data_IF_252518746897
#
_entry.id   IF_252518746897
#
_cell.length_a   1.000
_cell.length_b   1.000
_cell.length_c   1.000
_cell.angle_alpha   90.00
_cell.angle_beta   90.00
_cell.angle_gamma   90.00
#
_symmetry.space_group_name_H-M   'P 1'
#
loop_
_entity.id
_entity.type
_entity.pdbx_description
1 polymer ?
#
# COMPACT_ATOMS: atom_id res chain seq x y z
N UNK A 1 -0.65 -21.00 -4.64
CA UNK A 1 -0.41 -21.45 -6.14
C UNK A 1 1.73 -21.29 -6.06
N UNK A 2 2.09 -22.51 -6.82
CA UNK A 2 4.08 -22.38 -6.72
C UNK A 2 4.16 -21.46 -7.90
N UNK A 3 4.50 -20.18 -7.23
CA UNK A 3 4.73 -19.22 -8.39
C UNK A 3 6.74 -19.31 -8.80
N UNK A 4 6.84 -18.95 -9.96
CA UNK A 4 7.87 -19.62 -10.98
C UNK A 4 8.90 -18.04 -10.88
N UNK A 5 9.64 -17.91 -10.30
CA UNK A 5 10.72 -16.57 -10.78
C UNK A 5 11.39 -16.43 -11.69
N UNK A 6 11.56 -15.67 -11.84
CA UNK A 6 13.04 -15.44 -13.31
C UNK A 6 14.16 -16.13 -13.03
N UNK A 7 15.04 -16.06 -14.20
CA UNK A 7 16.13 -16.97 -14.40
C UNK A 7 17.66 -15.85 -14.25
N UNK A 8 16.53 -14.63 -14.17
CA UNK A 8 18.11 -13.42 -14.32
C UNK A 8 19.42 -14.06 -13.23
N UNK A 9 20.50 -13.41 -13.10
CA UNK A 9 21.38 -13.30 -12.45
C UNK A 9 21.83 -12.60 -12.12
N UNK A 10 22.12 -12.47 -10.87
CA UNK A 10 22.57 -10.62 -10.04
C UNK A 10 21.54 -10.14 -9.93
N UNK A 11 21.29 -8.84 -11.06
CA UNK A 11 20.10 -8.02 -10.75
C UNK A 11 19.29 -8.08 -12.22
N UNK A 12 18.03 -7.88 -12.21
CA UNK A 12 17.02 -7.82 -13.39
C UNK A 12 17.19 -6.68 -13.76
N UNK A 13 17.89 -6.30 -15.02
CA UNK A 13 18.40 -5.09 -15.76
C UNK A 13 17.63 -4.96 -16.87
N UNK A 14 17.27 -6.60 -17.56
CA UNK A 14 16.64 -6.41 -18.78
C UNK A 14 14.95 -6.85 -19.21
N UNK A 15 14.35 -5.87 -18.98
CA UNK A 15 12.82 -5.97 -19.36
C UNK A 15 12.12 -6.98 -19.65
N UNK A 16 12.95 -7.08 -21.31
CA UNK A 16 12.40 -8.36 -22.38
C UNK A 16 12.99 -9.59 -22.06
N UNK A 17 13.77 -10.06 -21.20
CA UNK A 17 13.94 -11.53 -20.67
C UNK A 17 13.71 -11.87 -19.42
N UNK A 18 13.46 -10.87 -18.76
CA UNK A 18 12.98 -11.03 -17.32
C UNK A 18 11.06 -11.38 -16.84
N UNK A 19 11.11 -12.59 -16.44
CA UNK A 19 9.80 -13.00 -16.38
C UNK A 19 8.75 -12.03 -15.39
N UNK A 20 9.74 -11.54 -14.34
CA UNK A 20 8.78 -10.67 -13.35
C UNK A 20 9.06 -8.86 -14.17
N UNK A 21 9.51 -8.65 -14.82
CA UNK A 21 9.26 -7.48 -15.82
C UNK A 21 8.19 -7.53 -16.44
N UNK A 22 7.79 -8.54 -17.19
CA UNK A 22 6.54 -9.08 -17.80
C UNK A 22 5.31 -8.83 -17.48
N UNK A 23 5.50 -9.35 -15.65
CA UNK A 23 4.43 -8.98 -15.32
C UNK A 23 4.10 -7.77 -14.63
N UNK A 24 4.67 -7.14 -14.58
CA UNK A 24 4.72 -5.94 -14.15
C UNK A 24 4.31 -4.83 -16.06
N UNK A 25 3.71 -5.49 -17.03
CA UNK A 25 3.33 -5.19 -18.21
C UNK A 25 4.51 -4.45 -19.12
N UNK A 26 5.67 -5.63 -18.61
CA UNK A 26 6.49 -5.53 -19.76
C UNK A 26 8.05 -4.47 -19.39
N UNK A 27 7.75 -3.94 -18.40
CA UNK A 27 8.76 -2.67 -17.89
C UNK A 27 9.14 -3.62 -16.46
N UNK A 28 9.89 -2.35 -15.52
CA UNK A 28 10.51 -2.99 -14.63
C UNK A 28 9.46 -1.33 -13.67
N UNK A 29 8.73 -2.03 -12.12
CA UNK A 29 7.88 -0.79 -11.83
C UNK A 29 9.13 0.61 -11.03
N UNK A 30 10.23 0.09 -10.92
CA UNK A 30 11.32 0.77 -9.90
C UNK A 30 12.22 1.03 -10.61
N UNK A 31 12.93 2.33 -10.54
CA UNK A 31 14.28 3.24 -10.71
C UNK A 31 14.78 2.98 -9.97
N UNK A 32 15.85 2.72 -10.66
CA UNK A 32 17.31 2.53 -9.49
C UNK A 32 17.88 3.99 -9.03
N UNK A 33 17.22 4.74 -8.76
CA UNK A 33 17.57 5.81 -8.10
C UNK A 33 17.08 5.85 -6.92
N UNK A 34 18.39 6.03 -5.57
CA UNK A 34 18.08 6.60 -4.32
C UNK A 34 17.59 5.25 -3.52
N UNK A 35 18.31 4.19 -4.03
CA UNK A 35 17.97 3.10 -3.28
C UNK A 35 16.66 2.13 -4.01
N UNK A 36 15.81 2.79 -4.79
CA UNK A 36 14.67 2.08 -5.53
C UNK A 36 13.63 3.36 -5.03
N UNK A 37 12.99 3.35 -6.65
CA UNK A 37 11.73 4.36 -6.14
C UNK A 37 10.68 3.75 -7.06
N UNK A 38 9.12 2.98 -6.72
CA UNK A 38 8.85 3.43 -7.76
C UNK A 38 8.30 4.56 -8.71
N UNK A 39 8.05 4.19 -10.01
CA UNK A 39 7.68 4.96 -10.90
C UNK A 39 6.71 5.75 -10.80
N UNK A 40 5.55 4.93 -10.86
CA UNK A 40 3.99 5.29 -10.98
C UNK A 40 3.27 4.24 -9.98
N UNK A 41 2.14 4.61 -9.35
CA UNK A 41 1.58 3.46 -8.47
C UNK A 41 0.41 2.56 -9.52
N UNK A 42 0.46 1.80 -9.37
CA UNK A 42 0.35 0.56 -10.33
C UNK A 42 -1.39 -0.10 -9.58
N UNK A 43 -2.08 -1.24 -10.14
CA UNK A 43 -2.58 -2.03 -9.43
C UNK A 43 -2.38 -3.14 -8.61
N UNK A 44 -1.27 -3.95 -9.15
CA UNK A 44 -0.27 -4.18 -8.28
C UNK A 44 1.06 -4.32 -8.80
N UNK A 45 1.98 -4.41 -7.66
CA UNK A 45 3.51 -4.85 -8.23
C UNK A 45 3.79 -6.37 -8.01
N UNK A 46 4.81 -6.52 -9.34
CA UNK A 46 5.30 -8.01 -8.68
C UNK A 46 6.89 -7.98 -8.82
N UNK A 47 7.48 -8.03 -7.58
CA UNK A 47 8.63 -7.92 -7.19
C UNK A 47 9.15 -9.40 -7.05
N UNK A 48 10.40 -9.36 -7.60
CA UNK A 48 11.60 -11.04 -7.73
C UNK A 48 10.91 -11.34 -6.44
N UNK A 49 11.07 -13.13 -6.56
CA UNK A 49 10.63 -13.39 -5.37
C UNK A 49 11.75 -14.62 -4.86
N UNK A 50 11.82 -15.13 -3.81
CA UNK A 50 12.60 -16.15 -3.21
C UNK A 50 13.49 -17.31 -4.34
N UNK A 51 12.58 -17.06 -5.25
CA UNK A 51 12.56 -18.72 -6.59
C UNK A 51 13.15 -18.06 -7.77
N UNK A 52 13.54 -16.47 -7.84
CA UNK A 52 13.92 -15.70 -8.76
C UNK A 52 15.41 -15.89 -8.57
N UNK A 53 16.49 -16.01 -9.86
CA UNK A 53 17.78 -16.15 -9.64
C UNK A 53 18.44 -14.80 -9.81
N UNK A 54 18.24 -13.70 -9.14
CA UNK A 54 18.19 -12.44 -8.99
C UNK A 54 18.97 -12.48 -7.82
N UNK A 55 19.89 -11.84 -6.98
CA UNK A 55 20.32 -11.47 -5.50
C UNK A 55 19.32 -10.38 -4.78
N UNK A 56 19.82 -10.09 -3.46
CA UNK A 56 18.97 -8.78 -3.30
C UNK A 56 18.70 -7.65 -3.46
N UNK A 57 20.41 -7.22 -4.26
CA UNK A 57 20.10 -5.96 -4.18
C UNK A 57 19.32 -5.98 -5.85
N UNK A 58 19.11 -6.64 -6.05
CA UNK A 58 17.91 -6.19 -7.71
C UNK A 58 17.25 -5.14 -7.46
N UNK A 59 16.92 -4.34 -8.23
CA UNK A 59 15.87 -2.97 -8.04
C UNK A 59 14.77 -3.84 -7.78
N UNK A 60 14.07 -4.54 -8.11
CA UNK A 60 12.55 -5.64 -8.41
C UNK A 60 12.42 -6.00 -7.18
N UNK A 61 12.93 -5.82 -6.45
CA UNK A 61 13.28 -6.10 -4.86
C UNK A 61 12.69 -5.18 -3.83
N UNK A 62 12.73 -3.98 -4.31
CA UNK A 62 12.91 -2.52 -3.73
C UNK A 62 11.99 -2.86 -2.02
N UNK A 63 11.01 -3.12 -1.87
CA UNK A 63 10.43 -3.24 -0.94
C UNK A 63 10.67 -4.34 0.04
N UNK A 64 11.36 -4.94 -0.42
CA UNK A 64 12.04 -6.16 0.45
C UNK A 64 12.66 -5.55 1.20
N UNK A 65 14.15 -4.36 0.97
CA UNK A 65 15.06 -3.94 1.70
C UNK A 65 14.94 -3.47 3.04
N UNK A 66 13.46 -3.66 3.76
CA UNK A 66 13.42 -3.20 5.13
C UNK A 66 13.46 -1.24 5.33
N UNK A 67 13.31 -0.71 6.28
CA UNK A 67 13.17 0.33 6.57
C UNK A 67 14.67 1.34 5.88
N UNK A 68 14.44 2.42 5.65
CA UNK A 68 15.58 2.96 4.95
C UNK A 68 15.60 4.95 5.94
N UNK A 69 14.64 5.05 6.46
CA UNK A 69 14.03 6.37 6.98
C UNK A 69 13.88 6.55 8.29
N UNK A 70 14.49 7.74 9.46
CA UNK A 70 14.77 7.23 10.36
C UNK A 70 13.43 7.97 10.86
N UNK A 71 12.49 7.45 10.80
CA UNK A 71 11.19 7.29 11.50
C UNK A 71 10.58 7.68 13.09
N UNK A 72 10.13 8.46 13.43
CA UNK A 72 9.89 8.74 14.56
C UNK A 72 8.10 8.59 15.21
N UNK A 73 7.68 7.73 16.03
CA UNK A 73 6.47 7.97 16.58
C UNK A 73 6.63 9.16 17.58
N UNK A 74 5.24 10.16 17.49
CA UNK A 74 5.05 11.77 18.03
C UNK A 74 3.74 11.97 18.52
N UNK A 75 3.44 12.39 19.41
CA UNK A 75 1.93 12.63 19.91
C UNK A 75 1.58 14.11 19.47
N UNK A 76 0.28 13.84 18.95
CA UNK A 76 -0.42 14.93 18.26
C UNK A 76 -1.67 15.39 19.49
N UNK A 77 -2.43 16.76 19.21
CA UNK A 77 -3.19 17.65 20.16
C UNK A 77 -4.76 16.50 19.87
N UNK A 78 -4.87 15.77 18.52
CA UNK A 78 -6.45 16.03 18.29
C UNK A 78 -6.53 14.21 17.41
N UNK A 79 -5.25 13.81 17.23
CA UNK A 79 -5.14 12.29 16.23
C UNK A 79 -4.45 11.48 17.32
N UNK A 80 -3.96 11.23 18.46
CA UNK A 80 -3.45 10.24 19.23
C UNK A 80 -1.69 10.86 18.56
N UNK A 81 -1.20 9.22 18.37
CA UNK A 81 -0.43 8.74 18.31
C UNK A 81 0.01 9.19 16.30
N UNK A 82 1.19 9.60 15.96
CA UNK A 82 1.50 10.20 14.63
C UNK A 82 2.70 9.70 14.74
N UNK A 83 3.31 9.51 12.69
CA UNK A 83 4.67 9.15 12.33
C UNK A 83 4.93 10.40 11.37
N UNK A 84 6.52 11.01 11.53
CA UNK A 84 7.21 11.52 10.94
C UNK A 84 8.31 11.01 11.00
N UNK A 85 8.57 11.81 9.84
CA UNK A 85 10.35 10.98 9.15
C UNK A 85 11.30 12.35 9.88
N UNK A 86 12.50 11.62 9.73
CA UNK A 86 13.79 12.67 10.45
C UNK A 86 14.45 13.30 8.93
N UNK A 87 14.48 12.51 7.96
CA UNK A 87 14.96 12.09 6.66
C UNK A 87 13.95 13.01 5.91
N UNK A 88 14.21 13.36 4.67
CA UNK A 88 13.69 14.05 3.44
C UNK A 88 13.66 12.48 2.74
N UNK A 89 11.97 12.38 2.32
CA UNK A 89 11.77 10.88 1.39
C UNK A 89 11.36 11.87 -0.18
N UNK A 90 12.12 11.12 -0.93
CA UNK A 90 11.24 11.47 -2.39
C UNK A 90 10.25 10.51 -2.94
N UNK A 91 9.55 11.27 -3.81
CA UNK A 91 8.45 10.99 -3.87
C UNK A 91 8.23 9.54 -4.81
N UNK A 92 7.62 8.58 -4.56
CA UNK A 92 8.03 6.94 -4.75
C UNK A 92 8.66 5.86 -4.18
N UNK A 93 9.42 6.76 -2.96
CA UNK A 93 10.00 5.94 -2.13
C UNK A 93 9.40 4.69 -1.22
N UNK A 94 9.95 3.75 -0.71
CA UNK A 94 9.15 2.66 -0.24
C UNK A 94 9.17 3.29 1.36
N UNK A 95 8.52 3.34 2.65
CA UNK A 95 8.43 4.06 3.23
C UNK A 95 8.75 2.91 4.64
N UNK A 96 7.39 1.75 4.44
CA UNK A 96 7.19 0.73 5.34
C UNK A 96 6.18 -0.08 4.88
N UNK A 97 6.02 -1.33 5.47
CA UNK A 97 5.03 -2.62 5.14
C UNK A 97 3.97 -2.11 6.13
N UNK A 98 2.84 -2.25 5.76
CA UNK A 98 1.91 -2.51 6.77
C UNK A 98 1.86 -3.82 7.39
N UNK A 99 2.05 -4.11 8.90
CA UNK A 99 2.51 -5.82 9.50
C UNK A 99 1.84 -5.97 10.67
N UNK A 100 1.00 -6.96 10.72
CA UNK A 100 0.59 -7.13 11.70
C UNK A 100 0.20 -8.59 11.66
N UNK A 101 -0.98 -9.47 12.43
CA UNK A 101 -1.40 -10.58 12.36
C UNK A 101 -2.44 -10.84 11.57
N UNK A 102 -2.26 -11.55 10.42
CA UNK A 102 -2.95 -12.07 8.96
C UNK A 102 -4.65 -12.43 9.72
N UNK A 103 -5.42 -12.43 9.41
CA UNK A 103 -6.38 -12.91 9.80
C UNK A 103 -7.60 -12.45 8.51
N UNK A 104 -8.39 -13.79 8.57
CA UNK A 104 -10.28 -13.59 7.65
C UNK A 104 -10.56 -12.81 8.36
N UNK A 105 -11.23 -11.92 7.44
CA UNK A 105 -12.24 -10.32 8.25
C UNK A 105 -13.53 -11.07 8.56
N UNK A 106 -13.84 -12.94 8.63
CA UNK A 106 -15.41 -12.83 9.07
C UNK A 106 -15.13 -13.46 10.37
N UNK A 107 -13.57 -13.79 10.60
CA UNK A 107 -13.25 -13.89 11.99
C UNK A 107 -13.23 -12.83 12.74
N UNK A 108 -13.28 -11.64 12.62
CA UNK A 108 -13.27 -10.75 13.22
C UNK A 108 -14.36 -9.89 13.81
N UNK A 109 -14.54 -10.12 15.29
CA UNK A 109 -15.50 -9.91 16.51
C UNK A 109 -15.37 -8.10 15.42
N UNK A 110 -16.81 -7.54 15.32
CA UNK A 110 -17.71 -6.14 15.09
C UNK A 110 -17.72 -5.63 16.58
N UNK A 111 -17.25 -6.26 17.34
CA UNK A 111 -17.50 -5.63 18.83
C UNK A 111 -16.11 -5.30 19.50
N UNK A 112 -15.24 -5.65 18.94
CA UNK A 112 -13.45 -4.91 19.34
C UNK A 112 -13.98 -3.88 18.60
N UNK A 113 -13.57 -2.34 19.23
CA UNK A 113 -13.09 -1.46 18.69
C UNK A 113 -11.72 -1.14 18.57
N UNK A 114 -10.91 -1.94 17.41
CA UNK A 114 -9.92 -2.06 17.02
C UNK A 114 -9.81 -1.43 15.94
N UNK A 115 -9.16 -0.36 16.13
CA UNK A 115 -8.94 1.13 14.75
C UNK A 115 -7.68 0.34 14.08
N UNK A 116 -7.10 -0.77 14.02
CA UNK A 116 -5.49 -1.20 13.55
C UNK A 116 -6.35 -2.10 12.52
N UNK A 117 -6.34 -1.99 12.39
CA UNK A 117 -7.62 -3.46 11.14
C UNK A 117 -7.17 -2.57 9.76
N UNK A 118 -6.36 -3.44 8.93
CA UNK A 118 -6.17 -3.01 7.28
C UNK A 118 -6.51 -4.36 6.68
N UNK A 119 -7.95 -4.18 6.17
CA UNK A 119 -8.59 -4.96 4.59
C UNK A 119 -7.55 -4.91 3.61
N UNK A 120 -6.79 -5.98 3.27
CA UNK A 120 -6.48 -6.26 2.07
C UNK A 120 -7.68 -6.25 0.63
N UNK A 121 -7.76 -5.32 0.35
CA UNK A 121 -8.51 -5.04 -1.01
C UNK A 121 -7.36 -4.28 -1.67
N UNK A 122 -6.60 -4.38 -2.69
CA UNK A 122 -6.02 -4.11 -4.01
C UNK A 122 -7.12 -3.26 -4.80
N UNK A 123 -7.99 -4.22 -5.23
CA UNK A 123 -9.10 -3.69 -6.28
C UNK A 123 -9.68 -2.21 -5.66
N UNK A 124 -10.18 -2.13 -4.02
CA UNK A 124 -10.20 -0.80 -3.72
C UNK A 124 -9.24 0.31 -3.94
N UNK A 125 -8.27 -0.49 -3.73
CA UNK A 125 -6.61 0.77 -3.87
C UNK A 125 -6.24 1.07 -5.11
N UNK A 126 -6.93 0.26 -6.59
CA UNK A 126 -6.97 0.51 -7.47
C UNK A 126 -8.05 1.86 -7.64
N UNK A 127 -9.16 1.55 -7.54
CA UNK A 127 -10.82 2.62 -7.68
C UNK A 127 -10.43 4.24 -6.59
N UNK A 128 -9.78 3.79 -5.43
CA UNK A 128 -8.75 5.02 -4.96
C UNK A 128 -7.70 5.68 -5.46
N UNK A 129 -6.62 4.97 -6.70
CA UNK A 129 -5.78 5.57 -7.33
C UNK A 129 -6.60 6.84 -8.54
N UNK A 130 -7.24 5.70 -8.87
CA UNK A 130 -8.29 6.87 -10.25
C UNK A 130 -9.61 8.01 -9.58
N UNK A 131 -9.35 7.92 -8.21
CA UNK A 131 -9.94 9.39 -7.50
C UNK A 131 -8.89 10.13 -7.25
N UNK A 132 -7.40 9.89 -7.37
CA UNK A 132 -6.60 10.65 -7.19
C UNK A 132 -5.84 11.43 -8.59
N UNK A 133 -6.41 10.52 -9.50
CA UNK A 133 -5.59 10.76 -11.35
C UNK A 133 -6.92 12.07 -11.46
N UNK A 134 -7.79 12.33 -10.72
CA UNK A 134 -8.99 13.36 -11.57
C UNK A 134 -8.04 14.45 -10.87
N UNK A 135 -7.17 14.46 -9.73
CA UNK A 135 -6.74 15.70 -9.87
C UNK A 135 -5.33 15.90 -9.91
N UNK A 136 -4.68 15.43 -10.66
CA UNK A 136 -3.34 15.46 -11.25
C UNK A 136 -3.44 15.14 -13.39
N UNK A 137 -4.01 16.28 -13.56
CA UNK A 137 -3.95 16.33 -15.54
C UNK A 137 -2.93 15.60 -16.01
N UNK A 138 -3.13 14.92 -17.14
CA UNK A 138 -2.06 14.11 -17.87
C UNK A 138 -1.71 12.64 -17.18
N UNK A 139 -2.00 11.53 -17.56
CA UNK A 139 -1.78 10.39 -18.01
C UNK A 139 -2.16 9.35 -18.36
N UNK A 140 -2.34 9.01 -19.98
CA UNK A 140 -3.01 7.73 -20.64
C UNK A 140 -1.58 6.53 -20.22
N UNK A 141 -2.24 6.12 -18.71
CA UNK A 141 -1.78 4.94 -18.65
C UNK A 141 -2.36 3.70 -18.57
N UNK A 142 -2.66 3.22 -19.93
CA UNK A 142 -4.08 1.94 -20.45
C UNK A 142 -3.42 0.75 -19.28
N UNK A 143 -4.59 0.10 -18.84
CA UNK A 143 -4.68 -1.01 -17.73
C UNK A 143 -4.31 -2.38 -18.66
N UNK A 144 -3.74 -3.26 -18.33
CA UNK A 144 -3.57 -4.63 -19.27
C UNK A 144 -4.86 -5.12 -18.33
N UNK A 145 -5.98 -5.12 -19.63
CA UNK A 145 -7.47 -5.43 -19.33
C UNK A 145 -7.24 -6.88 -18.75
N UNK A 146 -6.54 -7.91 -19.38
CA UNK A 146 -6.72 -9.30 -18.95
C UNK A 146 -7.15 -9.75 -17.29
N UNK A 147 -5.93 -8.47 -16.50
CA UNK A 147 -6.66 -8.87 -15.12
C UNK A 147 -7.83 -8.19 -14.19
N UNK A 148 -8.22 -7.12 -14.92
CA UNK A 148 -9.55 -6.74 -13.89
C UNK A 148 -10.61 -7.44 -14.32
N UNK A 149 -10.82 -8.11 -15.89
CA UNK A 149 -11.94 -8.85 -16.52
C UNK A 149 -11.91 -10.19 -15.83
N UNK A 150 -11.06 -10.70 -15.56
CA UNK A 150 -11.34 -12.11 -14.31
C UNK A 150 -11.77 -11.93 -12.85
N UNK A 151 -11.36 -10.90 -12.33
CA UNK A 151 -11.83 -10.33 -11.25
C UNK A 151 -13.18 -9.38 -10.91
N UNK A 152 -13.40 -8.44 -12.04
CA UNK A 152 -14.22 -8.38 -11.98
C UNK A 152 -15.91 -9.26 -12.06
N UNK A 153 -16.22 -10.31 -12.50
CA UNK A 153 -17.00 -11.20 -11.94
C UNK A 153 -16.91 -12.00 -10.59
N UNK A 154 -16.36 -11.69 -9.69
CA UNK A 154 -16.17 -11.52 -8.51
C UNK A 154 -16.54 -10.67 -7.84
N UNK A 155 -16.98 -9.33 -8.14
CA UNK A 155 -16.54 -8.04 -7.17
C UNK A 155 -17.15 -7.91 -6.27
N UNK A 156 -18.17 -8.16 -6.25
CA UNK A 156 -19.08 -8.15 -4.84
C UNK A 156 -19.31 -8.56 -3.29
N UNK A 157 -18.03 -9.15 -3.27
CA UNK A 157 -17.89 -9.71 -2.27
C UNK A 157 -16.41 -8.99 -1.38
N UNK A 158 -17.00 -8.74 0.37
CA UNK A 158 -15.97 -8.13 0.84
C UNK A 158 -14.38 -8.48 0.72
N UNK A 159 -13.83 -7.70 1.12
CA UNK A 159 -12.05 -8.50 1.24
C UNK A 159 -12.08 -9.53 2.40
N UNK A 160 -11.40 -10.87 2.06
CA UNK A 160 -11.50 -12.09 2.57
C UNK A 160 -10.28 -12.10 3.61
N UNK A 161 -9.58 -11.57 3.49
CA UNK A 161 -8.43 -11.21 4.28
C UNK A 161 -8.60 -9.91 4.52
N UNK A 162 -7.81 -9.36 6.16
CA UNK A 162 -7.00 -8.28 6.72
C UNK A 162 -5.97 -8.36 7.72
N UNK A 163 -5.12 -7.06 7.63
CA UNK A 163 -3.89 -7.27 8.69
C UNK A 163 -4.53 -6.56 9.91
N UNK A 164 -4.52 -7.48 11.19
CA UNK A 164 -4.81 -6.76 12.58
C UNK A 164 -3.27 -6.63 12.98
N UNK A 165 -3.61 -4.81 13.22
CA UNK A 165 -2.62 -4.57 13.87
C UNK A 165 -2.79 -4.02 15.56
N UNK A 166 -3.38 -4.50 15.92
CA UNK A 166 -4.63 -3.90 17.24
C UNK A 166 -3.49 -4.84 18.19
N UNK A 167 -2.91 -5.71 18.47
CA UNK A 167 -1.88 -6.42 19.57
C UNK A 167 -0.70 -6.42 19.20
N UNK A 168 -0.21 -6.66 17.50
CA UNK A 168 1.11 -6.83 17.45
C UNK A 168 1.26 -6.13 16.17
N UNK A 169 2.29 -5.27 15.44
CA UNK A 169 2.09 -4.64 14.76
C UNK A 169 3.40 -3.94 14.31
N UNK A 170 3.77 -3.18 13.21
CA UNK A 170 5.49 -2.49 13.37
C UNK A 170 4.48 -0.65 13.46
N UNK A 171 5.69 0.05 12.55
CA UNK A 171 5.55 1.21 12.84
C UNK A 171 4.51 1.93 12.08
N UNK A 172 3.92 1.47 11.05
CA UNK A 172 2.85 1.41 10.25
C UNK A 172 1.54 1.82 10.59
N UNK A 173 1.17 1.28 11.98
CA UNK A 173 0.12 1.36 12.68
C UNK A 173 -0.30 2.42 13.49
N UNK A 174 0.25 3.38 13.61
CA UNK A 174 0.56 4.65 14.21
C UNK A 174 0.34 5.81 12.53
N UNK A 175 0.51 5.27 11.37
CA UNK A 175 0.37 6.20 10.50
C UNK A 175 -1.32 6.65 10.24
N UNK A 176 -1.24 8.29 10.48
CA UNK A 176 -2.90 8.37 10.63
C UNK A 176 -3.10 8.89 9.02
N UNK A 177 -4.74 8.48 9.18
CA UNK A 177 -5.18 9.19 8.03
C UNK A 177 -5.29 10.96 7.68
N UNK A 178 -5.20 11.18 6.13
CA UNK A 178 -5.50 12.78 5.97
C UNK A 178 -5.76 12.78 4.54
N UNK A 179 -7.15 13.69 4.55
CA UNK A 179 -7.73 13.48 3.00
C UNK A 179 -6.46 14.22 2.07
N UNK A 180 -6.11 14.85 2.23
CA UNK A 180 -4.68 14.89 1.35
C UNK A 180 -3.48 14.48 1.96
N UNK A 181 -3.12 13.03 1.57
CA UNK A 181 -2.12 12.58 1.84
C UNK A 181 -0.71 12.22 1.32
N UNK A 182 0.08 12.22 2.03
CA UNK A 182 1.40 12.35 1.42
C UNK A 182 2.12 10.70 1.33
N UNK A 183 1.23 10.02 1.38
CA UNK A 183 1.37 8.57 1.03
C UNK A 183 0.41 8.22 0.55
N UNK A 184 0.58 6.79 -0.46
CA UNK A 184 -0.04 6.04 -0.69
C UNK A 184 0.17 4.46 -0.45
N UNK A 185 -0.73 3.76 -0.71
CA UNK A 185 -1.06 2.14 -0.75
C UNK A 185 -0.53 1.86 -1.63
N UNK A 186 0.34 0.57 -1.80
CA UNK A 186 0.50 -0.38 -3.07
C UNK A 186 0.41 -1.76 -2.71
N UNK A 187 -0.35 -2.75 -3.35
CA UNK A 187 -0.27 -4.36 -3.44
C UNK A 187 1.01 -3.93 -4.04
N UNK A 188 1.56 -5.33 -3.29
CA UNK A 188 2.85 -5.80 -3.96
C UNK A 188 2.84 -7.65 -3.42
N UNK A 189 3.04 -8.27 -4.54
CA UNK A 189 3.20 -9.72 -5.17
C UNK A 189 4.41 -9.71 -4.50
N UNK A 190 5.28 -11.26 -4.79
CA UNK A 190 6.89 -11.33 -4.87
C UNK A 190 6.94 -12.95 -4.18
N UNK A 191 6.42 -13.62 -2.93
CA UNK A 191 6.71 -14.85 -2.58
C UNK A 191 4.97 -15.62 -3.16
N UNK A 192 4.10 -14.98 -3.37
CA UNK A 192 2.45 -15.49 -4.04
C UNK A 192 2.33 -14.59 -5.02
N UNK A 193 1.66 -15.25 -6.05
CA UNK A 193 0.43 -14.53 -6.46
C UNK A 193 -0.77 -13.90 -5.98
N UNK A 194 -0.92 -14.89 -5.11
CA UNK A 194 -2.51 -14.62 -4.33
C UNK A 194 -2.77 -12.63 -4.20
N UNK A 195 -3.45 -12.59 -5.03
CA UNK A 195 -3.64 -10.83 -4.51
C UNK A 195 -4.83 -10.59 -3.17
N UNK A 196 -5.54 -11.80 -2.72
CA UNK A 196 -6.06 -11.63 -1.19
C UNK A 196 -5.14 -11.69 -0.55
N UNK A 197 -3.97 -11.93 -0.51
CA UNK A 197 -2.67 -11.97 0.08
C UNK A 197 -1.52 -10.93 0.12
N UNK A 198 -1.98 -10.10 -0.62
CA UNK A 198 -0.89 -9.18 -0.91
C UNK A 198 -0.16 -8.36 0.19
N UNK A 199 0.95 -8.24 0.02
CA UNK A 199 1.80 -7.09 0.76
C UNK A 199 0.85 -5.74 1.25
N UNK A 200 0.48 -5.25 2.11
CA UNK A 200 0.70 -3.59 1.76
C UNK A 200 1.73 -2.73 2.20
N UNK A 201 2.17 -2.28 1.44
CA UNK A 201 3.09 -1.10 1.47
C UNK A 201 2.98 0.35 1.08
N UNK A 202 3.14 0.54 2.12
CA UNK A 202 3.57 2.69 1.97
C UNK A 202 4.52 3.29 0.99
N UNK A 203 3.75 4.03 0.60
CA UNK A 203 5.14 4.59 -0.86
C UNK A 203 4.72 6.21 -0.63
N UNK A 204 5.81 7.02 -0.94
CA UNK A 204 5.34 8.56 -0.42
C UNK A 204 5.07 8.76 -1.89
N UNK A 205 4.25 9.51 -2.01
CA UNK A 205 3.16 10.51 -2.87
C UNK A 205 3.56 12.09 -3.28
N UNK A 206 4.16 12.23 -2.55
CA UNK A 206 5.34 13.47 -2.65
C UNK A 206 6.60 13.37 -2.17
N UNK A 207 7.70 14.28 -2.32
CA UNK A 207 8.71 14.78 -1.75
C UNK A 207 8.56 15.42 -0.59
N UNK A 208 8.45 14.38 0.53
CA UNK A 208 8.32 14.84 2.00
C UNK A 208 9.55 15.59 2.67
N UNK A 209 9.39 16.85 3.33
CA UNK A 209 10.75 16.97 3.65
C UNK A 209 10.49 16.85 5.31
N UNK A 210 11.70 16.80 6.03
CA UNK A 210 11.71 16.16 7.67
C UNK A 210 10.90 17.07 8.51
N UNK A 211 10.25 16.13 9.03
CA UNK A 211 9.47 16.28 10.15
C UNK A 211 7.90 16.84 10.03
N UNK A 212 7.66 16.47 8.85
CA UNK A 212 6.47 16.51 8.14
C UNK A 212 5.62 15.18 8.63
N UNK A 213 4.20 15.03 9.00
CA UNK A 213 3.39 14.12 9.75
C UNK A 213 3.01 13.10 8.09
N UNK A 214 3.28 12.21 8.48
CA UNK A 214 3.21 10.94 7.06
C UNK A 214 2.07 10.34 7.28
N UNK A 215 1.36 10.15 6.31
CA UNK A 215 -0.79 10.00 6.12
C UNK A 215 -0.88 9.14 5.15
N UNK A 216 -1.69 8.72 5.15
CA UNK A 216 -2.45 7.97 3.66
C UNK A 216 -3.66 8.22 3.82
N UNK A 217 -4.32 7.84 2.93
CA UNK A 217 -6.18 8.14 3.07
C UNK A 217 -6.48 6.66 3.42
N UNK A 218 -7.35 6.45 4.10
CA UNK A 218 -8.00 5.23 5.11
C UNK A 218 -9.19 4.81 4.04
N UNK A 219 -9.72 5.49 3.44
CA UNK A 219 -10.64 4.96 2.46
C UNK A 219 -12.53 4.45 2.91
N UNK A 220 -12.61 4.83 4.06
CA UNK A 220 -13.55 4.53 4.74
C UNK A 220 -14.52 5.28 4.02
N UNK A 221 -15.56 4.61 3.51
CA UNK A 221 -16.94 5.15 2.89
C UNK A 221 -17.50 5.90 4.08
N UNK A 222 -18.15 7.13 3.86
CA UNK A 222 -19.04 7.95 4.14
C UNK A 222 -20.32 6.83 5.23
N UNK A 223 -20.27 7.23 6.21
CA UNK A 223 -21.63 6.52 6.93
C UNK A 223 -21.73 4.78 7.01
N UNK A 224 -20.43 4.41 6.44
CA UNK A 224 -20.20 2.77 6.37
C UNK A 224 -20.42 2.01 7.90
N UNK A 225 -19.57 2.54 8.58
CA UNK A 225 -19.19 1.94 10.09
C UNK A 225 -20.52 1.80 10.95
N UNK A 226 -21.11 0.89 11.30
CA UNK A 226 -21.60 0.96 12.63
C UNK A 226 -21.46 0.81 14.12
N UNK A 227 -22.02 1.09 15.00
CA UNK A 227 -21.75 0.94 16.15
C UNK A 227 -22.57 -0.03 16.64
N UNK A 228 -22.03 -0.76 18.32
CA UNK A 228 -22.40 -1.87 18.84
C UNK A 228 -24.27 -1.63 18.87
N UNK A 229 -25.01 -0.45 18.62
CA UNK A 229 -26.15 -0.65 18.94
C UNK A 229 -26.99 -0.36 17.15
N UNK A 230 -25.94 -0.55 16.28
CA UNK A 230 -26.16 -0.35 14.86
C UNK A 230 -26.75 0.90 14.53
N UNK A 231 -26.04 1.79 14.95
CA UNK A 231 -26.20 3.14 14.44
C UNK A 231 -25.04 3.76 13.86
N UNK A 232 -25.15 4.48 12.41
CA UNK A 232 -23.82 5.22 12.13
C UNK A 232 -22.68 5.96 12.89
N UNK A 233 -21.70 5.24 12.95
CA UNK A 233 -20.34 5.49 14.44
C UNK A 233 -19.83 6.84 13.09
N UNK A 234 -20.11 8.09 13.85
CA UNK A 234 -19.58 9.31 13.59
C UNK A 234 -18.10 9.20 14.07
N UNK A 235 -16.86 9.10 12.82
CA UNK A 235 -15.62 9.47 13.64
C UNK A 235 -15.08 11.36 12.62
N UNK A 236 -14.91 12.07 13.77
CA UNK A 236 -14.79 13.65 12.80
C UNK A 236 -13.62 13.26 12.48
N UNK A 237 -13.09 14.26 11.37
CA UNK A 237 -11.51 13.90 10.21
C UNK A 237 -10.93 15.13 11.26
N UNK A 238 -9.59 14.95 12.07
CA UNK A 238 -8.83 15.77 12.46
C UNK A 238 -7.85 16.51 11.58
N UNK A 239 -7.42 15.91 10.09
CA UNK A 239 -6.75 15.39 9.27
C UNK A 239 -5.86 17.27 8.99
N UNK A 240 -6.77 18.35 8.92
CA UNK A 240 -6.07 20.02 8.51
C UNK A 240 -6.16 19.99 7.47
N UNK A 241 -6.26 19.07 6.02
CA UNK A 241 -6.75 19.66 4.94
C UNK A 241 -7.54 20.21 4.55
N UNK A 242 -7.38 20.88 3.39
CA UNK A 242 -8.54 22.18 2.85
C UNK A 242 -9.60 21.34 2.80
N UNK A 243 -9.66 20.44 1.97
CA UNK A 243 -10.73 20.08 1.13
C UNK A 243 -10.80 18.78 2.48
N UNK A 244 -10.92 18.44 3.52
CA UNK A 244 -11.30 17.80 4.59
C UNK A 244 -12.94 16.91 4.40
N UNK A 245 -12.85 15.70 4.49
CA UNK A 245 -14.17 15.02 4.32
C UNK A 245 -15.19 15.04 5.49
N UNK A 246 -14.54 16.11 6.67
CA UNK A 246 -15.29 15.91 8.09
C UNK A 246 -16.11 14.68 8.71
#
# INVERSE_FOLDING_TARGET
MNVTGCKCKGTCNDPTTCACALRNGSDFPYVSQNGGRLVEAKDVVFECGPKCGCGPDCVNRTSQKGLRYRLEVFRTAKKGWAVRSWDFIPSGAPVCEYTGILARTEDMDSVLENNYIFEIDCLQTIKGLGGRERRSQNGDGGVPANLLDKYDQSSESAPEFCIDAGSTGNIARFINHCCEPNLFVQCVLSTHHDLKLARVMLFAADNIPPLQELTYDYGYELDSVLDSDGKIKQMPCYCGAVDCRK
#
